data_IF_944015814826
#
_entry.id   IF_944015814826
#
_cell.length_a   1.000
_cell.length_b   1.000
_cell.length_c   1.000
_cell.angle_alpha   90.00
_cell.angle_beta   90.00
_cell.angle_gamma   90.00
#
_symmetry.space_group_name_H-M   'P 1'
#
loop_
_entity.id
_entity.type
_entity.pdbx_description
1 polymer ?
#
# COMPACT_ATOMS: atom_id res chain seq x y z
N UNK A 1 -4.01 -15.42 4.42
CA UNK A 1 -4.57 -14.96 3.85
C UNK A 1 -4.86 -13.33 3.87
N UNK A 2 -4.10 -13.12 5.27
CA UNK A 2 -4.56 -11.87 5.94
C UNK A 2 -4.06 -10.71 5.15
N UNK A 3 -2.75 -11.05 4.56
CA UNK A 3 -2.04 -9.80 3.94
C UNK A 3 -2.41 -9.86 2.29
N UNK A 4 -3.33 -10.95 1.40
CA UNK A 4 -3.18 -11.10 0.05
C UNK A 4 -4.75 -9.86 -0.11
N UNK A 5 -5.04 -9.26 -0.36
CA UNK A 5 -6.60 -7.70 -0.92
C UNK A 5 -7.10 -8.95 -1.45
N UNK A 6 -8.71 -8.58 -2.17
CA UNK A 6 -9.00 -8.98 -2.67
C UNK A 6 -9.02 -8.89 -4.28
N UNK A 7 -7.83 -7.91 -4.76
CA UNK A 7 -7.88 -7.42 -6.15
C UNK A 7 -6.58 -8.63 -6.45
N UNK A 8 -5.75 -8.84 -5.52
CA UNK A 8 -4.70 -9.60 -5.52
C UNK A 8 -3.35 -8.60 -5.63
N UNK A 9 -3.33 -7.92 -4.60
CA UNK A 9 -2.38 -7.31 -4.06
C UNK A 9 -1.58 -7.59 -2.66
N UNK A 10 -0.75 -7.69 -2.40
CA UNK A 10 -0.13 -8.07 -0.71
C UNK A 10 0.03 -6.79 -0.21
N UNK A 11 -0.42 -6.92 0.79
CA UNK A 11 -0.18 -5.38 2.03
C UNK A 11 0.94 -5.40 2.14
N UNK A 12 2.35 -5.90 2.18
CA UNK A 12 3.70 -5.53 2.63
C UNK A 12 4.16 -5.14 1.66
N UNK A 13 3.80 -5.15 0.30
CA UNK A 13 4.31 -4.07 -0.29
C UNK A 13 3.67 -2.76 -0.74
N UNK A 14 2.82 -2.73 -0.12
CA UNK A 14 2.22 -1.35 0.25
C UNK A 14 3.39 -0.29 0.97
N UNK A 15 3.29 0.81 0.75
CA UNK A 15 4.67 1.72 1.26
C UNK A 15 4.35 1.83 2.97
N UNK A 16 2.67 2.30 2.78
CA UNK A 16 2.16 2.54 3.94
C UNK A 16 2.37 1.51 5.51
N UNK A 17 2.92 0.06 4.83
CA UNK A 17 3.41 -1.03 5.89
C UNK A 17 4.75 -1.07 5.47
N UNK A 18 5.40 -0.94 4.53
CA UNK A 18 6.48 -1.37 4.56
C UNK A 18 7.73 -0.48 4.00
N UNK A 19 7.41 0.62 4.67
CA UNK A 19 8.51 1.96 3.75
C UNK A 19 8.41 3.03 4.68
N UNK A 20 7.16 3.51 4.81
CA UNK A 20 6.67 4.94 5.50
C UNK A 20 7.19 4.50 7.04
N UNK A 21 7.06 3.83 7.88
CA UNK A 21 7.22 3.51 9.12
C UNK A 21 8.21 3.86 9.97
N UNK A 22 9.48 3.16 8.97
CA UNK A 22 10.54 3.21 8.93
C UNK A 22 11.18 4.23 8.31
N UNK A 23 11.15 5.27 7.69
CA UNK A 23 11.18 6.48 7.75
C UNK A 23 11.04 7.72 8.18
N UNK A 24 9.90 7.11 9.18
CA UNK A 24 9.00 8.52 10.27
C UNK A 24 9.35 8.23 11.54
N UNK A 25 9.50 6.65 11.70
CA UNK A 25 10.95 6.53 12.93
C UNK A 25 12.57 6.90 12.07
N UNK A 26 12.52 6.43 11.85
CA UNK A 26 14.25 7.90 11.20
C UNK A 26 14.28 9.00 11.47
N UNK A 27 13.22 9.87 10.86
CA UNK A 27 12.74 11.08 10.94
C UNK A 27 12.60 11.75 12.42
N UNK A 28 11.78 10.73 13.62
CA UNK A 28 11.49 11.19 14.98
C UNK A 28 12.68 10.55 15.55
N UNK A 29 13.80 9.88 14.96
CA UNK A 29 15.05 9.85 15.91
C UNK A 29 16.15 10.97 15.85
N UNK A 30 15.50 11.31 14.42
CA UNK A 30 17.45 12.76 14.42
C UNK A 30 16.20 13.96 15.12
N UNK A 31 15.45 13.74 15.22
CA UNK A 31 14.64 15.11 15.42
C UNK A 31 14.57 15.09 16.99
N UNK A 32 14.72 13.90 17.68
CA UNK A 32 15.06 13.41 19.12
C UNK A 32 16.28 13.64 19.74
N UNK A 33 17.18 13.39 19.20
CA UNK A 33 18.30 13.59 18.93
C UNK A 33 18.79 15.16 19.22
N UNK A 34 18.32 15.48 18.57
CA UNK A 34 18.28 17.45 18.50
C UNK A 34 17.28 18.25 19.74
N UNK A 35 16.77 17.15 20.08
CA UNK A 35 16.27 18.25 21.40
C UNK A 35 15.09 18.82 21.22
N UNK A 36 13.90 18.32 19.77
CA UNK A 36 12.94 18.75 19.44
C UNK A 36 11.96 18.27 20.60
N UNK A 37 11.59 17.21 21.58
CA UNK A 37 10.70 16.77 21.83
C UNK A 37 10.93 18.24 23.40
N UNK A 38 11.68 18.84 23.44
CA UNK A 38 11.82 19.83 24.83
C UNK A 38 11.68 21.25 24.08
N UNK A 39 11.90 21.82 22.90
CA UNK A 39 12.14 22.89 22.31
C UNK A 39 10.89 23.16 21.23
N UNK A 40 10.48 22.11 20.26
CA UNK A 40 9.87 21.96 19.55
C UNK A 40 8.61 22.48 19.89
N UNK A 41 7.53 22.13 20.68
CA UNK A 41 6.30 22.85 21.33
C UNK A 41 6.71 24.09 21.16
N UNK A 42 7.63 24.67 21.29
CA UNK A 42 7.54 26.51 20.89
C UNK A 42 7.15 27.11 19.33
N UNK A 43 7.50 26.19 18.45
CA UNK A 43 6.96 25.55 17.01
C UNK A 43 5.61 25.71 16.55
N UNK A 44 4.62 26.76 16.02
CA UNK A 44 3.90 26.00 15.43
C UNK A 44 3.57 25.21 14.73
N UNK A 45 2.47 24.36 15.01
CA UNK A 45 2.24 23.00 14.69
C UNK A 45 2.97 22.05 15.37
N UNK A 46 3.78 21.77 15.62
CA UNK A 46 5.10 20.47 16.00
C UNK A 46 4.21 20.23 17.02
N UNK A 47 2.95 20.18 17.92
CA UNK A 47 2.59 19.32 18.66
C UNK A 47 1.63 17.97 18.30
N UNK A 48 0.73 18.91 17.08
CA UNK A 48 0.15 18.15 15.89
C UNK A 48 0.86 16.97 14.94
N UNK A 49 1.85 17.93 14.53
CA UNK A 49 2.83 16.98 13.53
C UNK A 49 3.47 15.94 14.55
N UNK A 50 4.43 16.25 15.50
CA UNK A 50 4.76 15.49 16.28
C UNK A 50 3.72 14.21 16.96
N UNK A 51 2.62 14.06 17.04
CA UNK A 51 1.30 13.05 17.42
C UNK A 51 1.52 12.24 15.82
N UNK A 52 1.33 12.94 14.85
CA UNK A 52 0.89 12.68 13.49
C UNK A 52 2.29 11.62 13.14
N UNK A 53 3.10 11.72 13.49
CA UNK A 53 4.65 11.98 12.98
C UNK A 53 4.85 10.06 14.10
N UNK A 54 4.13 10.29 15.25
CA UNK A 54 4.40 9.12 16.34
C UNK A 54 3.36 8.08 15.71
N UNK A 55 2.16 8.39 15.42
CA UNK A 55 1.07 6.70 14.57
C UNK A 55 1.89 6.78 13.61
N UNK A 56 2.75 6.91 12.58
CA UNK A 56 3.47 6.74 11.24
C UNK A 56 4.44 6.02 12.37
N UNK A 57 4.92 6.21 12.95
CA UNK A 57 5.92 5.37 13.39
C UNK A 57 5.95 3.63 13.91
N UNK A 58 4.67 3.72 14.92
CA UNK A 58 4.09 2.57 15.54
C UNK A 58 3.56 1.26 14.30
N UNK A 59 3.63 1.62 13.17
CA UNK A 59 3.06 0.80 12.02
C UNK A 59 1.59 0.09 12.00
N UNK A 60 1.09 0.89 13.46
CA UNK A 60 -0.44 0.37 13.34
C UNK A 60 -1.15 1.31 12.29
N UNK A 61 -0.89 1.97 11.55
CA UNK A 61 -1.45 2.69 10.77
C UNK A 61 -2.31 2.19 9.93
N UNK A 62 -1.92 1.11 8.70
CA UNK A 62 -3.03 0.84 8.17
C UNK A 62 -3.47 -1.29 8.31
N UNK A 63 -4.57 -1.11 9.17
CA UNK A 63 -5.49 -2.81 9.69
C UNK A 63 -4.68 -4.01 8.19
N UNK A 64 -4.73 -3.79 7.44
CA UNK A 64 -4.78 -4.61 5.98
C UNK A 64 -6.36 -4.16 5.14
N UNK A 65 -6.02 -4.96 3.94
CA UNK A 65 -7.17 -4.35 2.95
C UNK A 65 -8.44 -5.57 3.36
N UNK A 66 -8.34 -6.14 4.02
CA UNK A 66 -9.25 -7.26 4.71
C UNK A 66 -9.89 -7.03 6.21
N UNK A 67 -9.52 -5.95 6.64
CA UNK A 67 -9.86 -5.50 8.07
C UNK A 67 -10.00 -4.33 7.97
N UNK A 68 -10.37 -3.64 7.11
CA UNK A 68 -11.06 -2.48 6.60
C UNK A 68 -9.61 -1.80 6.10
N UNK A 69 -8.78 -1.67 6.01
CA UNK A 69 -7.67 -1.12 5.51
C UNK A 69 -7.94 -0.37 4.02
N UNK A 70 -6.92 0.73 3.53
CA UNK A 70 -6.99 0.92 1.92
C UNK A 70 -8.11 1.88 2.25
N UNK A 71 -8.83 2.18 0.71
CA UNK A 71 -9.66 3.03 0.21
C UNK A 71 -11.05 2.71 1.22
N UNK A 72 -12.09 3.38 1.42
CA UNK A 72 -13.16 2.98 2.46
C UNK A 72 -13.98 2.49 1.24
N UNK A 73 -14.45 2.90 0.32
CA UNK A 73 -15.26 2.88 -0.39
C UNK A 73 -14.84 1.40 -2.24
N UNK A 74 -13.93 1.00 -1.75
CA UNK A 74 -13.53 0.50 -2.67
C UNK A 74 -14.08 -0.55 -3.51
N UNK A 75 -14.57 -0.47 -4.74
CA UNK A 75 -15.30 -1.08 -5.67
C UNK A 75 -15.11 -2.73 -5.71
N UNK A 76 -14.03 -3.54 -5.90
CA UNK A 76 -13.38 -4.47 -5.79
C UNK A 76 -13.26 -5.33 -4.66
N UNK A 77 -13.21 -4.61 -3.68
CA UNK A 77 -13.91 -5.37 -2.19
C UNK A 77 -15.59 -5.33 -1.88
N UNK A 78 -15.97 -4.63 -2.37
CA UNK A 78 -17.35 -5.01 -2.33
C UNK A 78 -17.62 -6.07 -3.32
N UNK A 79 -17.78 -5.99 -4.66
CA UNK A 79 -17.76 -6.88 -5.46
C UNK A 79 -17.59 -8.54 -5.36
N UNK A 80 -16.23 -8.37 -4.37
CA UNK A 80 -15.34 -10.01 -4.23
C UNK A 80 -16.13 -10.26 -3.26
N UNK A 81 -17.19 -9.38 -2.11
CA UNK A 81 -18.15 -10.16 -0.80
C UNK A 81 -18.99 -10.29 -1.25
N UNK A 82 -19.38 -9.67 -2.21
CA UNK A 82 -20.59 -10.16 -2.72
C UNK A 82 -20.98 -11.33 -3.75
N UNK A 83 -20.04 -11.38 -4.51
CA UNK A 83 -19.35 -13.19 -5.10
C UNK A 83 -19.09 -13.92 -4.26
N UNK A 84 -18.74 -13.82 -2.96
CA UNK A 84 -18.44 -14.83 -2.30
C UNK A 84 -16.73 -15.50 -2.99
N UNK A 85 -15.62 -14.52 -3.19
CA UNK A 85 -14.74 -14.59 -4.21
C UNK A 85 -13.63 -14.20 -2.93
N UNK A 86 -12.49 -15.07 -2.58
CA UNK A 86 -11.52 -14.67 -1.81
C UNK A 86 -10.45 -13.84 -2.43
N UNK A 87 -10.09 -13.83 -3.80
CA UNK A 87 -9.04 -13.08 -4.31
C UNK A 87 -9.82 -12.85 -5.70
N UNK A 88 -9.86 -11.63 -6.56
CA UNK A 88 -10.48 -11.34 -7.99
C UNK A 88 -9.33 -12.16 -9.02
N UNK A 89 -8.05 -13.38 -8.50
CA UNK A 89 -7.78 -14.42 -9.42
C UNK A 89 -8.38 -15.30 -10.17
N UNK A 90 -9.61 -15.45 -9.00
CA UNK A 90 -10.25 -16.85 -8.93
C UNK A 90 -11.61 -16.16 -9.69
N UNK A 91 -12.00 -15.11 -9.74
CA UNK A 91 -13.32 -14.94 -10.64
C UNK A 91 -12.91 -14.96 -12.18
N UNK A 92 -14.24 -15.76 -12.67
CA UNK A 92 -13.93 -15.99 -14.67
C UNK A 92 -14.68 -15.19 -15.32
N UNK A 93 -14.73 -13.90 -14.44
CA UNK A 93 -14.62 -12.78 -15.25
C UNK A 93 -13.41 -11.83 -15.36
N UNK A 94 -12.04 -12.77 -14.68
CA UNK A 94 -10.67 -12.29 -14.46
C UNK A 94 -10.28 -11.54 -15.80
N UNK A 95 -9.36 -10.48 -16.19
CA UNK A 95 -9.21 -9.40 -15.95
C UNK A 95 -10.93 -8.34 -16.05
N UNK A 96 -11.92 -8.27 -15.41
CA UNK A 96 -12.72 -7.06 -15.18
C UNK A 96 -12.75 -5.39 -15.64
N UNK A 97 -13.55 -4.80 -15.66
CA UNK A 97 -13.11 -2.91 -15.62
C UNK A 97 -12.69 -2.59 -14.24
N UNK A 98 -13.18 -3.17 -13.19
CA UNK A 98 -12.59 -2.90 -11.99
C UNK A 98 -10.81 -3.01 -11.91
N UNK A 99 -10.44 -4.30 -12.49
CA UNK A 99 -9.28 -4.92 -11.72
C UNK A 99 -8.05 -3.89 -12.84
N UNK A 100 -8.65 -4.24 -14.28
CA UNK A 100 -8.13 -3.07 -15.27
C UNK A 100 -7.87 -1.33 -14.95
N UNK A 101 -9.13 -0.72 -14.19
CA UNK A 101 -8.83 0.61 -13.59
C UNK A 101 -7.70 0.52 -12.52
N UNK A 102 -7.79 -0.51 -12.02
CA UNK A 102 -7.16 -0.89 -10.82
C UNK A 102 -5.36 -0.86 -11.06
N UNK A 103 -5.17 -1.50 -12.31
CA UNK A 103 -4.04 -1.69 -13.08
C UNK A 103 -3.43 -0.33 -13.83
N UNK A 104 -3.98 0.01 -14.05
CA UNK A 104 -3.55 1.59 -14.87
C UNK A 104 -2.42 2.29 -13.52
N UNK A 105 -2.94 2.15 -12.38
CA UNK A 105 -2.61 2.88 -11.16
C UNK A 105 -1.28 1.44 -10.32
N UNK A 106 -1.60 0.09 -10.97
CA UNK A 106 -0.79 -0.77 -10.51
C UNK A 106 -0.22 -2.05 -11.34
N UNK A 107 1.36 -1.26 -12.06
CA UNK A 107 0.98 -2.05 -13.80
C UNK A 107 1.37 -3.59 -13.46
N UNK A 108 1.51 -4.44 -12.33
CA UNK A 108 1.80 -5.36 -12.28
C UNK A 108 0.40 -6.40 -11.55
N UNK A 109 -0.35 -5.52 -11.39
CA UNK A 109 -1.70 -6.44 -11.17
C UNK A 109 -1.83 -7.31 -11.46
N UNK A 110 -2.02 -6.98 -12.62
CA UNK A 110 -2.70 -7.94 -13.85
C UNK A 110 -2.13 -9.63 -13.64
N UNK A 111 -0.66 -9.18 -14.09
CA UNK A 111 0.21 -9.83 -14.51
C UNK A 111 0.81 -10.98 -12.97
N UNK A 112 0.16 -10.06 -11.77
CA UNK A 112 0.77 -11.23 -10.54
C UNK A 112 -0.55 -11.85 -10.60
N UNK A 113 -1.84 -11.63 -10.61
CA UNK A 113 -2.78 -12.72 -10.87
C UNK A 113 -2.61 -13.33 -11.77
N UNK A 114 -2.28 -13.08 -13.16
CA UNK A 114 -2.38 -14.30 -13.75
C UNK A 114 -1.12 -15.54 -13.22
N UNK A 115 -0.48 -14.40 -12.64
CA UNK A 115 0.71 -15.66 -12.11
C UNK A 115 0.33 -16.59 -11.17
N UNK A 116 -0.61 -15.78 -10.05
CA UNK A 116 -1.24 -17.10 -8.88
C UNK A 116 -1.95 -17.61 -9.77
N UNK A 117 -2.97 -17.38 -10.77
CA UNK A 117 -3.40 -18.50 -11.02
C UNK A 117 -3.15 -19.79 -11.78
N UNK A 118 -1.73 -19.61 -12.35
CA UNK A 118 -0.62 -20.32 -13.07
C UNK A 118 0.23 -21.33 -11.79
N UNK A 119 0.38 -20.69 -10.98
CA UNK A 119 1.39 -21.49 -9.70
C UNK A 119 0.35 -21.47 -8.37
N UNK A 120 -0.85 -21.23 -8.61
CA UNK A 120 -1.42 -21.48 -7.24
C UNK A 120 -0.96 -20.13 -6.27
N UNK A 121 -1.96 -20.11 -4.92
CA UNK A 121 -1.61 -18.76 -3.92
C UNK A 121 -0.52 -18.92 -2.78
N UNK A 122 -0.27 -20.56 -2.50
CA UNK A 122 1.37 -20.27 -1.93
C UNK A 122 2.54 -20.24 -2.75
N UNK A 123 2.51 -20.57 -3.57
CA UNK A 123 3.89 -19.82 -4.68
C UNK A 123 3.67 -18.60 -4.58
N UNK A 124 2.96 -18.32 -4.97
CA UNK A 124 3.04 -16.73 -5.53
C UNK A 124 3.16 -16.20 -4.07
N UNK A 125 2.39 -15.96 -3.07
CA UNK A 125 2.48 -15.66 -1.21
C UNK A 125 4.02 -15.52 -1.28
N UNK A 126 5.16 -16.71 -1.71
CA UNK A 126 6.33 -16.82 -1.47
C UNK A 126 7.15 -16.13 -2.64
N UNK A 127 6.79 -15.78 -3.69
CA UNK A 127 7.29 -14.97 -4.04
C UNK A 127 6.88 -13.29 -4.19
N UNK A 128 5.93 -12.90 -3.22
CA UNK A 128 5.52 -11.42 -2.93
C UNK A 128 6.54 -11.05 -1.75
N UNK A 129 6.39 -12.28 -0.55
CA UNK A 129 7.30 -12.34 0.73
C UNK A 129 8.44 -11.83 0.21
N UNK A 130 9.47 -12.59 -1.01
CA UNK A 130 10.81 -12.26 -1.23
C UNK A 130 10.80 -10.65 -1.98
N UNK A 131 10.14 -10.42 -2.61
CA UNK A 131 9.84 -8.80 -3.05
C UNK A 131 9.61 -8.15 -1.84
N UNK A 132 8.66 -8.14 -0.58
CA UNK A 132 9.08 -7.48 0.29
C UNK A 132 10.11 -8.03 1.42
N UNK A 133 10.53 -8.91 1.67
CA UNK A 133 11.96 -8.90 1.76
C UNK A 133 12.74 -8.16 1.20
N UNK A 134 13.28 -8.13 -0.34
CA UNK A 134 13.79 -6.82 -1.04
C UNK A 134 13.99 -5.51 -0.72
N UNK A 135 13.02 -5.05 0.02
CA UNK A 135 11.98 -3.37 0.43
C UNK A 135 11.75 -3.27 -1.02
N UNK A 136 10.96 -3.93 -1.85
CA UNK A 136 10.55 -3.31 -3.12
C UNK A 136 9.22 -2.86 -2.57
N UNK A 137 8.36 -2.00 -2.70
CA UNK A 137 7.26 -1.43 -2.50
C UNK A 137 6.18 -1.16 -4.02
N UNK A 138 5.09 -1.01 -4.07
CA UNK A 138 4.60 -0.73 -5.11
C UNK A 138 4.83 0.43 -5.60
N UNK A 139 4.89 1.59 -5.10
CA UNK A 139 5.39 2.57 -5.22
C UNK A 139 6.57 2.56 -6.39
N UNK A 140 7.57 1.83 -5.71
CA UNK A 140 8.90 1.88 -7.02
C UNK A 140 8.56 1.08 -8.61
N UNK A 141 7.53 0.33 -8.20
CA UNK A 141 6.87 -0.19 -9.93
C UNK A 141 6.06 0.82 -10.43
N UNK A 142 5.33 1.29 -9.73
CA UNK A 142 3.87 2.34 -10.46
C UNK A 142 4.48 3.85 -10.95
N UNK A 143 6.17 4.23 -10.73
CA UNK A 143 6.34 5.39 -11.29
C UNK A 143 7.16 5.59 -12.34
N UNK A 144 6.04 5.70 -13.71
CA UNK A 144 6.60 5.96 -14.74
C UNK A 144 7.35 6.95 -15.06
N UNK A 145 9.24 6.40 -15.48
CA UNK A 145 10.09 7.70 -15.50
C UNK A 145 10.00 8.13 -17.13
N UNK A 146 9.46 7.67 -17.80
CA UNK A 146 9.25 7.67 -19.77
C UNK A 146 7.76 8.42 -19.92
N UNK A 147 7.10 8.47 -18.80
CA UNK A 147 5.60 9.32 -19.66
C UNK A 147 6.02 10.83 -19.07
N UNK A 148 5.58 11.48 -19.93
CA UNK A 148 5.08 13.42 -19.52
C UNK A 148 4.49 13.21 -18.51
N UNK A 149 5.63 14.01 -17.09
CA UNK A 149 4.39 14.48 -16.46
C UNK A 149 2.97 15.15 -16.38
N UNK A 150 2.29 14.39 -16.30
CA UNK A 150 0.85 14.89 -16.51
C UNK A 150 0.43 16.13 -15.36
N UNK A 151 1.14 17.33 -15.72
CA UNK A 151 1.40 18.67 -14.79
C UNK A 151 -0.44 19.00 -14.91
N UNK A 152 -0.85 18.38 -14.22
CA UNK A 152 -2.12 18.71 -13.38
C UNK A 152 -1.90 19.60 -11.99
N UNK A 153 -1.80 20.76 -12.68
CA UNK A 153 -1.67 21.80 -11.31
C UNK A 153 -2.35 21.53 -10.47
N UNK A 154 -2.13 22.16 -9.12
CA UNK A 154 -2.82 22.14 -7.81
C UNK A 154 -4.35 23.02 -7.79
N UNK A 155 -5.31 22.38 -8.02
CA UNK A 155 -6.42 23.56 -7.64
C UNK A 155 -7.74 22.48 -7.78
N UNK A 156 -8.27 22.75 -6.57
CA UNK A 156 -8.62 23.63 -4.74
C UNK A 156 -8.78 22.50 -4.04
#
# INVERSE_FOLDING_TARGET
MELVTYCGLYCDLCAERARIPRRAAALQAAMAEEGWPFWGPSVPGFSEFWSFLDGLTSGEGCPGCRAGGGFPGCQIRICARERGLDVCSQCADFACEHVEALAARYPTLIADNVRMQAVGLEQWLAEQEERARRGVVYADIRYQVDEPEDVTDGQT
#
